data_IF_261596119774
#
_entry.id   IF_261596119774
#
_cell.length_a   1.000
_cell.length_b   1.000
_cell.length_c   1.000
_cell.angle_alpha   90.00
_cell.angle_beta   90.00
_cell.angle_gamma   90.00
#
_symmetry.space_group_name_H-M   'P 1'
#
loop_
_entity.id
_entity.type
_entity.pdbx_description
1 polymer ?
#
# COMPACT_ATOMS: atom_id res chain seq x y z
N UNK A 1 2.81 -1.34 17.52
CA UNK A 1 1.50 -0.54 17.63
C UNK A 1 0.55 -1.92 17.45
N UNK A 2 0.32 -2.62 16.61
CA UNK A 2 -0.48 -3.71 16.18
C UNK A 2 -0.49 -4.98 17.10
N UNK A 3 1.34 -5.30 17.69
CA UNK A 3 2.05 -6.20 18.39
C UNK A 3 0.88 -6.05 20.06
N UNK A 4 1.07 -4.88 19.92
CA UNK A 4 0.48 -4.34 21.32
C UNK A 4 -1.08 -4.56 21.82
N UNK A 5 -1.42 -4.67 20.56
CA UNK A 5 -3.16 -4.73 20.83
C UNK A 5 -3.79 -6.10 20.55
N UNK A 6 -2.56 -7.03 19.88
CA UNK A 6 -2.61 -8.63 19.75
C UNK A 6 -2.24 -9.17 21.28
N UNK A 7 -1.18 -8.17 21.71
CA UNK A 7 -0.71 -8.65 22.97
C UNK A 7 -2.00 -8.59 24.29
N UNK A 8 -2.22 -7.69 24.05
CA UNK A 8 -3.62 -7.35 25.05
C UNK A 8 -5.04 -7.70 24.41
N UNK A 9 -5.35 -8.53 23.67
CA UNK A 9 -6.44 -8.89 23.35
C UNK A 9 -7.48 -8.08 22.55
N UNK A 10 -7.14 -6.60 22.35
CA UNK A 10 -7.67 -5.09 21.96
C UNK A 10 -7.93 -5.74 20.65
N UNK A 11 -9.08 -5.67 20.20
CA UNK A 11 -9.52 -5.95 18.20
C UNK A 11 -9.79 -4.29 17.77
N UNK A 12 -9.47 -4.09 17.15
CA UNK A 12 -9.66 -2.72 16.14
C UNK A 12 -11.26 -2.83 15.73
N UNK A 13 -12.31 -3.01 16.46
CA UNK A 13 -13.05 -3.17 15.34
C UNK A 13 -14.23 -2.00 15.41
N UNK A 14 -14.10 -1.37 14.46
CA UNK A 14 -14.44 0.15 13.78
C UNK A 14 -15.12 -0.47 12.81
N UNK A 15 -16.80 -0.22 12.88
CA UNK A 15 -17.35 -0.59 11.70
C UNK A 15 -17.38 -0.59 10.80
N UNK A 16 -16.97 0.85 10.37
CA UNK A 16 -16.88 1.77 9.31
C UNK A 16 -15.45 2.33 8.79
N UNK A 17 -13.99 1.75 9.07
CA UNK A 17 -13.49 3.15 9.66
C UNK A 17 -13.01 3.87 7.86
N UNK A 18 -13.22 4.92 8.73
CA UNK A 18 -12.25 6.48 7.36
C UNK A 18 -11.12 5.68 6.36
N UNK A 19 -11.21 6.60 5.77
CA UNK A 19 -9.70 6.48 4.96
C UNK A 19 -9.02 6.84 5.87
N UNK A 20 -8.69 8.13 6.40
CA UNK A 20 -7.83 8.33 7.35
C UNK A 20 -7.22 7.34 8.17
N UNK A 21 -8.11 6.37 8.52
CA UNK A 21 -7.58 5.16 9.93
C UNK A 21 -7.47 4.09 8.45
N UNK A 22 -7.88 4.11 7.58
CA UNK A 22 -7.45 2.86 6.56
C UNK A 22 -5.94 2.93 6.29
N UNK A 23 -5.87 4.56 5.74
CA UNK A 23 -4.64 5.12 5.30
C UNK A 23 -3.33 4.93 5.84
N UNK A 24 -3.73 4.97 7.59
CA UNK A 24 -2.45 4.97 8.85
C UNK A 24 -2.24 3.53 9.41
N UNK A 25 -2.73 2.28 8.61
CA UNK A 25 -2.30 0.94 8.78
C UNK A 25 -1.47 0.82 8.17
N UNK A 26 -0.74 -0.18 8.90
CA UNK A 26 0.46 -0.78 8.56
C UNK A 26 0.09 -1.27 6.74
N UNK A 27 0.99 -1.08 5.55
CA UNK A 27 0.59 -1.38 4.71
C UNK A 27 1.19 -3.25 4.74
N UNK A 28 2.07 -3.04 4.96
CA UNK A 28 2.61 -4.91 5.79
C UNK A 28 2.29 -5.50 6.91
N UNK A 29 1.74 -7.25 6.79
CA UNK A 29 1.27 -8.08 8.26
C UNK A 29 0.41 -7.00 8.37
N UNK A 30 -0.74 -6.94 7.42
CA UNK A 30 -2.01 -5.83 7.89
C UNK A 30 -2.96 -6.97 8.66
N UNK A 31 -3.98 -6.13 9.40
CA UNK A 31 -4.52 -6.94 10.02
C UNK A 31 -5.37 -7.43 9.55
N UNK A 32 -6.13 -6.79 8.31
CA UNK A 32 -7.13 -7.18 7.57
C UNK A 32 -6.76 -7.74 6.48
N UNK A 33 -5.58 -8.40 6.15
CA UNK A 33 -5.10 -9.27 4.89
C UNK A 33 -5.97 -10.30 5.18
N UNK A 34 -6.47 -10.47 3.69
CA UNK A 34 -7.22 -11.95 3.85
C UNK A 34 -6.05 -12.96 4.22
N UNK A 35 -6.47 -14.24 4.46
CA UNK A 35 -5.50 -15.20 5.01
C UNK A 35 -5.71 -16.47 4.36
N UNK A 36 -6.90 -16.53 3.41
CA UNK A 36 -6.90 -17.63 2.33
C UNK A 36 -5.95 -17.08 0.83
N UNK A 37 -4.95 -15.72 1.16
CA UNK A 37 -4.17 -15.56 -0.27
C UNK A 37 -2.75 -15.57 0.38
N UNK A 38 -1.80 -15.73 -0.52
CA UNK A 38 -0.35 -16.40 -0.20
C UNK A 38 -0.01 -14.79 -0.08
N UNK A 39 1.47 -14.42 1.13
CA UNK A 39 1.83 -13.15 1.40
C UNK A 39 3.08 -12.73 0.65
N UNK A 40 3.44 -11.69 -0.07
CA UNK A 40 4.14 -11.26 -0.32
C UNK A 40 5.18 -10.01 0.37
N UNK A 41 5.58 -10.74 1.10
CA UNK A 41 6.05 -9.48 2.25
C UNK A 41 8.14 -9.87 1.79
N UNK A 42 8.75 -10.46 1.32
CA UNK A 42 10.18 -10.91 0.80
C UNK A 42 10.71 -11.00 -0.52
N UNK A 43 9.73 -10.31 -1.21
CA UNK A 43 9.96 -9.94 -2.43
C UNK A 43 11.14 -8.87 -2.50
N UNK A 44 12.14 -9.10 -3.45
CA UNK A 44 12.93 -8.12 -3.92
C UNK A 44 12.46 -6.36 -3.89
N UNK A 45 11.01 -6.74 -4.40
CA UNK A 45 9.92 -5.32 -4.87
C UNK A 45 9.21 -4.53 -3.57
N UNK A 46 9.65 -6.20 -2.25
CA UNK A 46 8.99 -5.78 -0.95
C UNK A 46 9.77 -4.99 -0.16
N UNK A 47 10.87 -5.82 -0.31
CA UNK A 47 12.60 -5.21 0.46
C UNK A 47 12.64 -3.58 -0.23
N UNK A 48 12.74 -3.18 -1.35
CA UNK A 48 12.82 -2.08 -1.79
C UNK A 48 12.04 -1.20 -1.17
N UNK A 49 10.69 -1.53 -1.19
CA UNK A 49 9.63 -0.50 -0.92
C UNK A 49 9.67 -0.35 0.24
N UNK A 50 10.19 -0.92 1.03
CA UNK A 50 10.19 -0.78 2.94
C UNK A 50 11.60 -0.12 3.13
N UNK A 51 12.70 -0.56 2.37
CA UNK A 51 13.95 0.14 2.60
C UNK A 51 13.90 1.31 2.20
N UNK A 52 13.98 1.40 0.82
CA UNK A 52 14.51 2.14 -0.12
C UNK A 52 13.33 3.31 -0.42
N UNK A 53 12.12 3.23 -0.35
CA UNK A 53 11.22 3.77 -0.75
C UNK A 53 10.38 4.05 0.94
N UNK A 54 10.99 3.78 1.96
CA UNK A 54 9.99 4.01 3.12
C UNK A 54 8.58 4.09 3.33
N UNK A 55 8.13 3.02 2.43
CA UNK A 55 6.63 2.64 2.76
C UNK A 55 6.19 1.42 3.86
N UNK A 56 5.40 2.41 4.49
CA UNK A 56 5.02 1.43 5.38
C UNK A 56 3.58 1.39 5.64
N UNK A 57 2.95 2.44 5.13
CA UNK A 57 1.50 2.39 6.02
C UNK A 57 0.91 2.65 4.40
N UNK A 58 -0.54 1.85 4.67
CA UNK A 58 -1.45 1.78 2.94
C UNK A 58 -1.37 3.43 2.37
N UNK A 59 -1.55 4.51 3.31
CA UNK A 59 -1.16 5.41 2.32
C UNK A 59 -0.07 5.71 1.66
N UNK A 60 1.33 5.35 2.20
CA UNK A 60 2.00 5.63 1.38
C UNK A 60 1.99 4.81 -0.06
N UNK A 61 2.03 3.69 0.14
CA UNK A 61 1.25 2.74 -1.16
C UNK A 61 0.25 3.49 -1.87
N UNK A 62 -0.79 4.08 -1.62
CA UNK A 62 -1.39 4.85 -2.78
C UNK A 62 -0.81 5.63 -3.47
N UNK A 63 0.04 6.24 -2.93
CA UNK A 63 0.85 7.58 -3.14
C UNK A 63 1.75 6.88 -4.38
N UNK A 64 2.40 5.72 -3.87
CA UNK A 64 3.06 4.81 -5.10
C UNK A 64 2.18 4.66 -6.36
N UNK A 65 0.92 4.18 -6.38
CA UNK A 65 0.09 3.97 -7.22
C UNK A 65 -0.27 4.74 -7.93
N UNK A 66 -0.21 6.54 -7.17
CA UNK A 66 -0.57 7.26 -8.36
C UNK A 66 0.03 7.38 -9.30
N UNK A 67 1.20 7.13 -9.73
CA UNK A 67 1.84 7.29 -11.34
C UNK A 67 1.61 6.32 -12.03
N UNK A 68 0.37 5.43 -11.60
CA UNK A 68 -0.34 4.35 -12.62
C UNK A 68 -1.21 5.69 -13.37
N UNK A 69 -1.63 6.85 -12.85
CA UNK A 69 -2.89 7.23 -13.56
C UNK A 69 -1.94 8.56 -14.28
N UNK A 70 -0.29 8.80 -14.37
CA UNK A 70 0.34 9.81 -15.30
C UNK A 70 0.02 9.20 -16.88
N UNK A 71 0.16 9.57 -17.38
CA UNK A 71 -0.41 9.27 -19.17
C UNK A 71 1.19 8.85 -19.63
N UNK A 72 1.83 9.96 -19.49
CA UNK A 72 3.55 9.54 -19.68
C UNK A 72 4.81 7.85 -18.89
N UNK A 73 3.78 7.60 -18.09
CA UNK A 73 3.93 6.44 -17.46
C UNK A 73 4.07 5.22 -17.97
N UNK A 74 4.85 4.27 -18.59
CA UNK A 74 5.06 3.21 -18.48
C UNK A 74 4.82 1.57 -18.14
N UNK A 75 4.47 0.35 -17.91
CA UNK A 75 4.45 -0.36 -17.59
C UNK A 75 5.78 -1.17 -17.74
N UNK A 76 6.96 -0.55 -17.41
CA UNK A 76 8.42 -0.96 -17.79
C UNK A 76 9.19 -0.48 -16.76
N UNK A 77 10.27 -1.43 -15.73
CA UNK A 77 10.94 -1.10 -15.06
C UNK A 77 12.31 -0.39 -15.90
N UNK A 78 12.07 0.31 -17.68
CA UNK A 78 12.81 1.16 -17.96
C UNK A 78 11.84 2.58 -18.28
N UNK A 79 10.98 2.76 -18.08
CA UNK A 79 9.83 4.25 -17.37
C UNK A 79 10.89 5.15 -17.29
N UNK A 80 10.26 6.22 -18.30
CA UNK A 80 11.42 7.50 -17.79
C UNK A 80 10.26 8.87 -17.71
N UNK A 81 9.11 8.69 -16.45
CA UNK A 81 8.26 9.22 -16.24
C UNK A 81 8.67 10.15 -14.96
N UNK A 82 8.48 11.02 -14.67
CA UNK A 82 9.09 11.71 -13.56
C UNK A 82 9.22 11.52 -12.43
N UNK A 83 8.40 10.78 -11.83
CA UNK A 83 8.11 9.47 -10.88
C UNK A 83 9.26 8.29 -10.88
N UNK A 84 8.98 7.71 -11.97
CA UNK A 84 10.18 6.81 -11.96
C UNK A 84 12.00 7.43 -12.01
N UNK A 85 11.81 8.23 -12.82
CA UNK A 85 13.34 8.78 -12.86
C UNK A 85 13.71 9.32 -11.12
N UNK A 86 12.79 9.71 -10.68
CA UNK A 86 12.78 10.27 -8.76
C UNK A 86 13.14 9.32 -8.31
N UNK A 87 12.09 8.34 -8.36
CA UNK A 87 12.31 6.52 -7.49
C UNK A 87 13.81 5.84 -7.87
N UNK A 88 14.73 6.63 -8.89
CA UNK A 88 15.69 6.28 -9.15
C UNK A 88 16.81 7.05 -8.65
N UNK A 89 16.96 7.68 -8.98
CA UNK A 89 17.42 9.01 -8.72
C UNK A 89 17.84 9.54 -6.74
N UNK A 90 16.49 9.44 -6.30
CA UNK A 90 16.79 9.75 -5.04
C UNK A 90 16.35 8.67 -3.65
N UNK A 91 15.97 7.78 -4.75
CA UNK A 91 15.77 5.59 -3.41
C UNK A 91 16.58 5.01 -3.98
N UNK A 92 17.53 5.11 -5.52
CA UNK A 92 18.56 3.82 -5.79
C UNK A 92 17.69 3.10 -6.71
N UNK A 93 16.00 2.76 -6.41
CA UNK A 93 15.15 2.04 -6.89
C UNK A 93 15.75 1.64 -8.48
N UNK A 94 15.47 0.52 -8.68
CA UNK A 94 16.55 -0.11 -10.11
C UNK A 94 15.05 -0.60 -10.76
N UNK A 95 14.40 -0.86 -10.49
CA UNK A 95 12.80 -1.40 -10.93
C UNK A 95 11.59 -0.54 -10.53
N UNK A 96 11.51 0.45 -10.79
CA UNK A 96 10.22 1.23 -9.60
C UNK A 96 9.02 0.55 -10.25
N UNK A 97 8.69 0.59 -11.75
CA UNK A 97 7.16 -0.57 -11.85
C UNK A 97 7.10 -1.44 -11.43
N UNK A 98 8.11 -2.36 -11.08
CA UNK A 98 7.97 -3.97 -10.17
C UNK A 98 7.71 -3.52 -8.49
N UNK A 99 8.31 -2.39 -8.57
CA UNK A 99 7.80 -1.82 -7.14
C UNK A 99 6.07 -1.33 -6.74
N UNK A 100 5.78 -0.60 -7.85
CA UNK A 100 4.54 -0.19 -7.98
C UNK A 100 3.28 -1.51 -8.15
N UNK A 101 3.88 -2.82 -8.81
CA UNK A 101 3.03 -3.49 -8.66
C UNK A 101 3.16 -4.72 -7.61
N UNK A 102 3.98 -4.66 -7.04
CA UNK A 102 4.17 -5.08 -5.61
C UNK A 102 2.83 -4.61 -4.45
N UNK A 103 3.24 -2.53 -4.79
CA UNK A 103 1.89 -2.33 -4.12
C UNK A 103 0.45 -2.52 -4.20
N UNK A 104 0.21 -2.71 -5.70
CA UNK A 104 -0.97 -2.81 -6.02
C UNK A 104 -0.84 -4.10 -6.04
N UNK A 105 -0.57 -5.37 -5.98
CA UNK A 105 -0.75 -6.83 -5.71
C UNK A 105 -1.04 -6.85 -3.69
N UNK A 106 0.12 -5.89 -3.19
CA UNK A 106 -0.14 -6.09 -1.54
C UNK A 106 -1.69 -5.21 -1.13
N UNK A 107 -1.86 -4.59 -2.31
CA UNK A 107 -3.60 -3.58 -1.40
C UNK A 107 -4.67 -4.13 -1.94
N UNK A 108 -4.55 -5.31 -3.05
CA UNK A 108 -5.70 -5.90 -3.06
C UNK A 108 -6.02 -7.08 -2.96
N UNK A 109 -4.83 -7.28 -1.56
CA UNK A 109 -5.07 -8.65 -0.80
C UNK A 109 -5.92 -8.26 0.41
N UNK A 110 -6.26 -6.62 0.73
CA UNK A 110 -7.40 -6.11 2.13
C UNK A 110 -8.34 -6.19 1.53
N UNK A 111 -8.78 -6.93 2.96
CA UNK A 111 -10.78 -7.16 2.55
C UNK A 111 -11.09 -5.76 1.99
N UNK A 112 -12.07 -5.48 2.02
CA UNK A 112 -13.14 -4.21 1.66
C UNK A 112 -13.18 -3.21 2.45
N UNK A 113 -13.43 -4.11 3.71
CA UNK A 113 -13.73 -3.33 4.86
C UNK A 113 -11.96 -2.22 5.19
N UNK A 114 -10.98 -2.87 4.97
CA UNK A 114 -9.70 -2.36 4.91
C UNK A 114 -9.21 -1.32 3.92
N UNK A 115 -9.35 -1.56 2.51
CA UNK A 115 -8.92 -1.12 1.52
C UNK A 115 -9.59 0.30 1.47
N UNK A 116 -8.72 1.29 1.21
CA UNK A 116 -8.96 2.62 1.17
C UNK A 116 -9.28 3.16 -0.29
N UNK A 117 -9.54 2.06 -1.19
CA UNK A 117 -10.23 2.26 -2.09
C UNK A 117 -11.25 2.09 -2.43
N UNK A 118 -12.00 0.97 -2.07
CA UNK A 118 -13.09 0.22 -1.68
C UNK A 118 -14.92 1.17 -1.04
N UNK A 119 -14.42 2.39 -0.46
CA UNK A 119 -15.17 3.06 0.15
C UNK A 119 -15.39 4.96 -0.71
N UNK A 120 -16.13 4.76 -1.65
CA UNK A 120 -17.00 5.88 -1.98
C UNK A 120 -18.45 5.95 -1.07
N UNK A 121 -18.58 5.15 0.08
CA UNK A 121 -19.90 5.14 0.57
C UNK A 121 -20.24 6.42 1.77
N UNK A 122 -20.77 7.33 0.53
CA UNK A 122 -21.65 8.17 1.35
C UNK A 122 -22.61 7.58 2.83
N UNK A 123 -21.90 8.19 3.65
CA UNK A 123 -23.00 8.40 4.94
C UNK A 123 -22.88 9.26 5.57
N UNK A 124 -22.72 10.49 4.43
CA UNK A 124 -23.16 11.94 5.05
C UNK A 124 -24.92 11.39 5.34
N UNK A 125 -25.17 11.18 6.89
CA UNK A 125 -26.35 11.87 7.65
C UNK A 125 -26.72 13.36 7.95
N UNK A 126 -27.92 13.65 7.15
CA UNK A 126 -28.34 15.18 6.74
C UNK A 126 -29.34 14.39 7.36
#
# INVERSE_FOLDING_TARGET
>A
MLKTLKKYGIQFDTLNPSQEIQGALPLWHHTGEDPGKVQYHNTAAANCLRLNHGVLLVRQGMEVLQRLEDKSHKQSNRCRCLACNSDRRSHGCEHPHSCTEQVERTLSRLLPKWDPRGNDNQIGLT
#
